data_IF_703828335221
#
_entry.id   IF_703828335221
#
_cell.length_a   1.000
_cell.length_b   1.000
_cell.length_c   1.000
_cell.angle_alpha   90.00
_cell.angle_beta   90.00
_cell.angle_gamma   90.00
#
_symmetry.space_group_name_H-M   'P 1'
#
loop_
_entity.id
_entity.type
_entity.pdbx_description
1 polymer ?
#
# COMPACT_ATOMS: atom_id res chain seq x y z
N UNK A 1 28.08 -7.01 67.53
CA UNK A 1 26.84 -6.32 66.40
C UNK A 1 26.62 -5.77 65.61
N UNK A 2 26.31 -6.05 64.90
CA UNK A 2 26.45 -5.71 63.46
C UNK A 2 24.96 -5.38 62.96
N UNK A 3 25.62 -3.74 62.39
CA UNK A 3 23.60 -3.10 62.29
C UNK A 3 23.33 -3.34 60.67
N UNK A 4 22.42 -4.18 60.10
CA UNK A 4 22.55 -4.44 58.69
C UNK A 4 21.60 -2.99 58.17
N UNK A 5 22.37 -2.32 57.16
CA UNK A 5 21.41 -1.07 56.47
C UNK A 5 20.59 -2.21 55.22
N UNK A 6 20.18 -2.25 55.07
CA UNK A 6 18.87 -2.09 53.82
C UNK A 6 18.88 -0.86 52.53
N UNK A 7 19.67 -1.13 52.26
CA UNK A 7 19.44 -0.05 50.55
C UNK A 7 17.90 -0.25 49.76
N UNK A 8 16.83 0.59 50.08
CA UNK A 8 15.86 -0.04 49.53
C UNK A 8 15.79 0.67 47.98
N UNK A 9 16.49 0.10 46.89
CA UNK A 9 16.37 0.53 45.30
C UNK A 9 14.60 1.23 45.23
N UNK A 10 15.00 1.83 44.57
CA UNK A 10 13.68 3.33 44.11
C UNK A 10 13.18 2.69 42.86
N UNK A 11 12.49 1.86 42.70
CA UNK A 11 11.86 1.09 41.38
C UNK A 11 10.44 1.87 40.89
N UNK A 12 9.89 3.18 41.40
CA UNK A 12 8.93 3.58 40.97
C UNK A 12 9.11 4.74 39.90
N UNK A 13 10.06 5.02 39.22
CA UNK A 13 10.19 6.19 38.05
C UNK A 13 9.53 5.36 36.80
N UNK A 14 10.24 3.99 36.33
CA UNK A 14 10.37 3.78 35.40
C UNK A 14 8.98 3.11 34.67
N UNK A 15 7.72 2.83 36.15
CA UNK A 15 6.70 1.47 35.78
C UNK A 15 5.92 2.65 35.33
N UNK A 16 6.33 4.33 35.73
CA UNK A 16 5.01 5.74 35.98
C UNK A 16 5.22 6.00 34.56
N UNK A 17 6.58 5.82 33.80
CA UNK A 17 6.70 6.65 32.45
C UNK A 17 6.03 5.97 31.58
N UNK A 18 6.25 4.36 31.43
CA UNK A 18 6.01 3.28 30.48
C UNK A 18 4.08 3.30 30.80
N UNK A 19 3.15 3.49 31.87
CA UNK A 19 1.88 3.98 32.10
C UNK A 19 1.37 5.31 30.98
N UNK A 20 2.29 6.20 31.36
CA UNK A 20 2.01 7.42 30.99
C UNK A 20 2.22 7.49 29.41
N UNK A 21 2.53 6.86 28.99
CA UNK A 21 3.11 6.73 27.20
C UNK A 21 2.01 5.65 26.55
N UNK A 22 1.81 4.37 27.58
CA UNK A 22 0.22 3.88 26.87
C UNK A 22 -0.91 4.71 27.01
N UNK A 23 -1.03 5.49 27.91
CA UNK A 23 -2.29 6.08 28.30
C UNK A 23 -2.65 7.21 27.30
N UNK A 24 -1.21 7.82 26.85
CA UNK A 24 -1.14 9.01 25.53
C UNK A 24 -1.55 8.33 24.56
N UNK A 25 -0.98 7.01 23.78
CA UNK A 25 -1.34 6.48 22.98
C UNK A 25 -2.96 6.09 22.37
N UNK A 26 -3.27 5.39 23.29
CA UNK A 26 -4.55 5.11 23.39
C UNK A 26 -5.49 6.12 23.96
N UNK A 27 -5.38 7.17 23.99
CA UNK A 27 -6.08 8.37 23.84
C UNK A 27 -6.17 8.90 22.54
N UNK A 28 -4.90 8.95 21.91
CA UNK A 28 -5.19 9.69 20.88
C UNK A 28 -6.09 8.41 19.46
N UNK A 29 -6.14 7.27 19.36
CA UNK A 29 -7.10 6.16 18.68
C UNK A 29 -8.40 6.34 19.22
N UNK A 30 -8.67 6.46 20.25
CA UNK A 30 -9.95 7.00 20.78
C UNK A 30 -10.44 8.15 20.17
N UNK A 31 -9.54 8.93 20.49
CA UNK A 31 -10.30 10.13 19.96
C UNK A 31 -10.70 10.36 18.72
N UNK A 32 -9.91 9.48 17.46
CA UNK A 32 -10.01 9.27 16.02
C UNK A 32 -11.40 8.64 16.16
N UNK A 33 -11.56 7.23 16.84
CA UNK A 33 -12.60 6.80 16.35
C UNK A 33 -13.67 7.39 16.89
N UNK A 34 -13.95 8.71 18.04
CA UNK A 34 -15.17 9.41 18.39
C UNK A 34 -15.33 9.91 17.17
N UNK A 35 -13.94 10.98 16.92
CA UNK A 35 -14.05 11.81 15.75
C UNK A 35 -14.95 11.20 14.32
N UNK A 36 -14.39 9.93 14.03
CA UNK A 36 -15.14 9.44 12.93
C UNK A 36 -16.81 8.99 13.28
N UNK A 37 -16.97 8.66 14.73
CA UNK A 37 -18.57 8.43 15.00
C UNK A 37 -18.96 9.79 14.71
N UNK A 38 -18.73 11.18 15.12
CA UNK A 38 -19.12 12.07 15.23
C UNK A 38 -19.52 13.06 13.58
N UNK A 39 -18.58 12.01 12.92
CA UNK A 39 -18.39 12.20 11.24
C UNK A 39 -19.45 11.52 10.50
N UNK A 40 -20.58 10.63 10.95
CA UNK A 40 -21.18 9.63 10.72
C UNK A 40 -20.41 8.26 10.08
N UNK A 41 -19.33 8.08 10.10
CA UNK A 41 -18.26 7.09 9.90
C UNK A 41 -18.53 5.93 10.45
N UNK A 42 -18.52 5.27 9.28
CA UNK A 42 -18.00 3.47 10.06
C UNK A 42 -16.51 3.52 10.67
N UNK A 43 -16.24 3.18 11.76
CA UNK A 43 -15.04 3.19 12.46
C UNK A 43 -14.17 1.95 12.71
N UNK A 44 -15.13 1.02 11.83
CA UNK A 44 -14.69 -0.80 11.32
C UNK A 44 -13.45 -0.30 9.91
N UNK A 45 -14.02 0.47 8.99
CA UNK A 45 -13.16 0.79 7.98
C UNK A 45 -11.72 1.40 8.55
N UNK A 46 -11.68 2.23 9.55
CA UNK A 46 -10.01 2.41 10.08
C UNK A 46 -9.04 1.03 10.59
N UNK A 47 -8.33 0.85 10.35
CA UNK A 47 -6.92 -0.57 10.78
C UNK A 47 -6.82 0.13 12.31
N UNK A 48 -6.43 -0.90 12.91
CA UNK A 48 -5.68 -0.40 14.36
C UNK A 48 -4.48 0.44 13.77
N UNK A 49 -4.16 1.35 14.57
CA UNK A 49 -2.67 2.33 14.63
C UNK A 49 -2.88 3.28 13.81
N UNK A 50 -3.91 3.41 13.42
CA UNK A 50 -4.27 4.40 12.03
C UNK A 50 -5.04 5.92 12.64
N UNK A 51 -5.18 6.91 11.60
CA UNK A 51 -5.59 8.11 11.60
C UNK A 51 -6.20 8.11 10.59
N UNK A 52 -7.51 8.78 10.69
CA UNK A 52 -8.06 9.40 9.67
C UNK A 52 -7.39 10.80 9.19
N UNK A 53 -7.44 11.31 7.53
CA UNK A 53 -7.01 11.93 7.00
C UNK A 53 -7.71 12.68 6.17
N UNK A 54 -7.95 14.08 5.50
CA UNK A 54 -8.92 14.57 4.16
C UNK A 54 -7.22 14.96 3.42
N UNK A 55 -6.19 15.22 3.42
CA UNK A 55 -4.47 14.97 3.07
C UNK A 55 -4.28 13.54 2.44
N UNK A 56 -3.62 13.99 1.27
CA UNK A 56 -3.28 12.84 0.51
C UNK A 56 -1.35 12.76 1.18
N UNK A 57 -0.46 12.20 2.17
CA UNK A 57 0.35 12.38 2.22
C UNK A 57 1.19 11.84 0.97
N UNK A 58 2.21 12.30 0.79
CA UNK A 58 3.39 12.01 0.04
C UNK A 58 4.72 11.23 0.48
N UNK A 59 4.70 10.37 -0.14
CA UNK A 59 6.16 9.60 0.09
C UNK A 59 6.67 8.88 -1.24
N UNK A 60 7.75 9.11 -1.33
CA UNK A 60 8.21 8.16 -2.64
C UNK A 60 9.81 8.06 -2.22
N UNK A 61 10.16 6.92 -3.16
CA UNK A 61 11.22 6.99 -3.61
C UNK A 61 12.18 7.30 -4.82
N UNK A 62 13.35 7.75 -4.72
CA UNK A 62 13.76 8.63 -5.54
C UNK A 62 13.41 9.81 -6.40
N UNK A 63 13.24 10.67 -7.11
CA UNK A 63 13.01 11.68 -7.83
C UNK A 63 11.26 11.63 -8.32
N UNK A 64 11.00 12.56 -8.74
CA UNK A 64 9.25 12.52 -9.61
C UNK A 64 9.72 12.49 -10.82
N UNK A 65 9.24 11.52 -11.58
CA UNK A 65 9.53 10.84 -13.04
C UNK A 65 8.90 11.93 -13.89
N UNK A 66 9.42 12.28 -14.47
CA UNK A 66 8.74 13.08 -16.32
C UNK A 66 8.53 12.39 -16.77
N UNK A 67 7.78 12.53 -17.52
CA UNK A 67 7.54 11.37 -19.25
C UNK A 67 7.22 12.80 -20.54
N UNK A 68 8.08 12.40 -21.52
CA UNK A 68 7.53 12.61 -23.17
C UNK A 68 6.18 11.93 -23.28
N UNK A 69 5.65 12.57 -24.14
CA UNK A 69 4.24 12.38 -24.86
C UNK A 69 4.79 10.86 -25.75
N UNK A 70 3.92 9.72 -25.36
CA UNK A 70 4.39 8.01 -25.79
C UNK A 70 5.69 7.89 -25.30
N UNK A 71 6.81 8.33 -23.92
CA UNK A 71 7.56 7.98 -23.34
C UNK A 71 6.53 6.61 -22.20
N UNK A 72 5.91 6.50 -21.76
CA UNK A 72 5.45 5.87 -20.84
C UNK A 72 5.04 4.74 -21.25
N UNK A 73 5.62 3.02 -20.73
CA UNK A 73 5.02 2.01 -21.38
C UNK A 73 4.37 0.77 -20.07
N UNK A 74 3.82 -0.01 -19.93
CA UNK A 74 3.75 -0.92 -19.42
C UNK A 74 3.73 -2.69 -19.63
N UNK A 75 4.60 -3.03 -19.12
CA UNK A 75 5.02 -4.65 -19.61
C UNK A 75 4.30 -5.09 -18.90
N UNK A 76 3.97 -6.35 -19.34
CA UNK A 76 3.06 -7.50 -18.95
C UNK A 76 4.02 -8.76 -19.21
N UNK A 77 4.60 -9.64 -18.48
CA UNK A 77 5.37 -10.52 -18.37
C UNK A 77 5.76 -11.32 -17.60
N UNK A 78 7.10 -12.27 -17.24
CA UNK A 78 7.43 -13.50 -16.58
C UNK A 78 6.53 -14.58 -16.90
N UNK A 79 5.93 -15.52 -16.06
CA UNK A 79 5.00 -16.65 -16.31
C UNK A 79 3.76 -16.39 -16.97
N UNK A 80 3.85 -15.97 -18.06
CA UNK A 80 2.59 -16.02 -18.72
C UNK A 80 2.85 -16.30 -20.08
N UNK A 81 1.92 -16.38 -21.29
CA UNK A 81 1.96 -17.50 -22.28
C UNK A 81 2.21 -16.32 -23.48
N UNK A 82 1.96 -15.18 -23.24
CA UNK A 82 1.84 -14.24 -24.75
C UNK A 82 2.61 -13.24 -23.74
N UNK A 83 3.57 -12.71 -23.24
CA UNK A 83 4.04 -11.14 -23.24
C UNK A 83 3.49 -10.06 -23.62
N UNK A 84 3.50 -8.70 -23.65
CA UNK A 84 3.09 -7.40 -24.15
C UNK A 84 3.23 -6.46 -23.64
N UNK A 85 3.39 -5.70 -24.37
CA UNK A 85 3.52 -3.92 -24.16
C UNK A 85 2.13 -3.17 -24.26
N UNK A 86 1.85 -2.12 -23.52
CA UNK A 86 0.83 -0.64 -23.52
C UNK A 86 1.31 0.31 -23.14
N UNK A 87 1.08 1.08 -24.27
CA UNK A 87 1.55 2.59 -24.52
C UNK A 87 0.42 3.08 -23.30
N UNK A 88 0.23 4.23 -23.12
CA UNK A 88 -0.65 4.92 -22.26
C UNK A 88 -2.28 5.33 -22.88
N UNK A 89 -1.87 5.15 -23.75
CA UNK A 89 -3.13 5.39 -25.01
C UNK A 89 -4.14 4.43 -25.16
N UNK A 90 -3.05 3.18 -25.42
CA UNK A 90 -3.59 1.81 -25.42
C UNK A 90 -4.23 1.59 -24.15
N UNK A 91 -3.36 1.35 -22.87
CA UNK A 91 -3.83 1.29 -21.65
C UNK A 91 -5.29 1.88 -21.80
N UNK A 92 -5.13 3.10 -22.09
CA UNK A 92 -6.42 4.05 -21.82
C UNK A 92 -7.91 3.41 -22.73
N UNK A 93 -7.40 2.56 -23.71
CA UNK A 93 -8.50 2.00 -24.81
C UNK A 93 -9.02 0.96 -24.17
N UNK A 94 -8.34 0.47 -23.29
CA UNK A 94 -8.63 -0.83 -22.64
C UNK A 94 -10.22 -0.46 -22.11
N UNK A 95 -11.18 -1.76 -21.81
CA UNK A 95 -12.60 -1.55 -20.68
C UNK A 95 -11.57 -1.29 -19.37
N UNK A 96 -12.46 0.21 -18.78
CA UNK A 96 -12.16 0.18 -17.50
C UNK A 96 -13.24 0.27 -16.27
N UNK A 97 -12.50 0.67 -14.86
CA UNK A 97 -13.65 0.96 -13.99
C UNK A 97 -13.27 2.06 -13.72
N UNK A 98 -14.43 2.56 -12.90
CA UNK A 98 -14.30 2.84 -11.86
C UNK A 98 -14.83 2.61 -10.11
N UNK A 99 -13.81 2.91 -8.82
CA UNK A 99 -14.12 2.21 -7.81
C UNK A 99 -13.69 3.16 -6.78
N UNK A 100 -14.28 3.25 -5.72
CA UNK A 100 -13.99 3.90 -4.94
C UNK A 100 -13.33 2.92 -3.38
N UNK A 101 -12.12 3.46 -2.87
CA UNK A 101 -11.72 2.70 -1.71
C UNK A 101 -11.73 3.58 -0.43
N UNK A 102 -11.32 2.79 0.42
CA UNK A 102 -10.23 3.27 1.70
C UNK A 102 -8.93 2.59 1.12
N UNK A 103 -7.58 3.74 1.30
CA UNK A 103 -6.28 3.51 1.46
C UNK A 103 -5.51 3.72 2.63
N UNK A 104 -4.80 2.55 3.00
CA UNK A 104 -3.77 2.63 4.39
C UNK A 104 -2.31 2.77 4.05
N UNK A 105 -1.88 3.78 4.49
CA UNK A 105 -0.53 3.58 4.73
C UNK A 105 0.51 2.99 5.60
N UNK A 106 1.52 2.44 5.68
CA UNK A 106 2.37 2.09 6.85
C UNK A 106 2.81 3.17 7.53
N UNK A 107 2.72 4.74 7.24
CA UNK A 107 2.76 5.83 7.87
C UNK A 107 2.05 6.28 8.65
N UNK A 108 0.87 5.11 9.18
CA UNK A 108 -0.49 5.38 10.11
C UNK A 108 -1.63 6.66 9.82
N UNK A 109 -1.51 7.02 8.29
CA UNK A 109 -2.56 8.00 7.99
C UNK A 109 -3.46 6.74 7.06
N UNK A 110 -4.98 6.85 7.01
CA UNK A 110 -5.69 6.34 6.03
C UNK A 110 -6.40 7.87 5.40
N UNK A 111 -6.43 7.55 4.34
CA UNK A 111 -7.92 8.83 3.28
C UNK A 111 -9.02 7.61 3.19
N UNK A 112 -10.27 7.89 3.35
CA UNK A 112 -11.33 7.46 2.66
C UNK A 112 -12.08 7.99 1.87
N UNK A 113 -12.90 7.01 0.84
CA UNK A 113 -13.65 7.29 -0.48
C UNK A 113 -12.71 8.01 -1.36
N UNK A 114 -11.43 7.06 -1.32
CA UNK A 114 -10.67 7.92 -2.75
C UNK A 114 -11.25 6.82 -4.33
N UNK A 115 -11.77 7.81 -4.93
CA UNK A 115 -12.01 7.46 -5.99
C UNK A 115 -10.90 7.11 -7.00
N UNK A 116 -10.95 6.03 -8.05
CA UNK A 116 -10.05 5.77 -8.94
C UNK A 116 -10.76 5.04 -10.44
N UNK A 117 -9.85 5.75 -11.14
CA UNK A 117 -10.49 4.81 -12.51
C UNK A 117 -9.08 3.86 -13.40
N UNK A 118 -9.56 3.32 -13.48
CA UNK A 118 -8.40 2.31 -14.30
C UNK A 118 -9.03 1.06 -14.73
N UNK A 119 -7.89 0.14 -15.40
CA UNK A 119 -8.19 -1.59 -15.76
C UNK A 119 -7.50 -2.59 -14.96
N UNK A 120 -8.51 -3.52 -14.55
CA UNK A 120 -8.14 -4.66 -13.31
C UNK A 120 -7.12 -4.68 -13.97
N UNK A 121 -6.24 -5.53 -12.81
CA UNK A 121 -5.09 -6.03 -13.15
C UNK A 121 -5.62 -7.43 -13.85
N UNK A 122 -6.26 -8.17 -13.65
CA UNK A 122 -6.95 -9.82 -13.91
C UNK A 122 -7.34 -9.73 -15.26
N UNK A 123 -7.55 -8.64 -16.03
CA UNK A 123 -7.86 -7.82 -17.34
C UNK A 123 -6.74 -8.16 -18.61
N UNK A 124 -5.86 -7.90 -17.70
CA UNK A 124 -4.48 -7.72 -18.18
C UNK A 124 -3.97 -9.12 -18.37
N UNK A 125 -3.99 -9.79 -17.25
CA UNK A 125 -3.66 -11.25 -17.14
C UNK A 125 -4.37 -12.08 -17.68
N UNK A 126 -5.48 -11.61 -17.63
CA UNK A 126 -6.19 -12.40 -18.96
C UNK A 126 -6.17 -12.87 -20.53
N UNK A 127 -5.24 -11.54 -21.01
CA UNK A 127 -5.08 -11.07 -22.19
C UNK A 127 -3.53 -11.87 -22.25
N UNK A 128 -2.79 -11.68 -21.51
CA UNK A 128 -1.17 -12.68 -21.02
C UNK A 128 -1.70 -14.06 -21.09
N UNK A 129 -2.24 -14.38 -20.77
CA UNK A 129 -2.52 -15.78 -20.10
C UNK A 129 -1.35 -16.65 -19.55
N UNK A 130 -1.96 -16.09 -18.01
CA UNK A 130 -1.11 -16.96 -16.72
C UNK A 130 -1.04 -17.95 -16.57
N UNK A 131 -0.17 -18.80 -16.37
CA UNK A 131 0.31 -19.91 -16.35
C UNK A 131 0.35 -20.88 -14.63
N UNK A 132 -0.22 -21.79 -14.81
CA UNK A 132 -0.77 -22.63 -13.84
C UNK A 132 0.32 -22.74 -12.45
N UNK A 133 1.19 -21.99 -12.63
CA UNK A 133 2.17 -22.66 -11.61
C UNK A 133 2.42 -21.52 -10.96
N UNK A 134 1.86 -20.12 -11.35
CA UNK A 134 2.07 -18.49 -10.69
C UNK A 134 1.24 -18.56 -9.59
N UNK A 135 1.72 -18.00 -8.47
CA UNK A 135 1.56 -17.89 -7.49
C UNK A 135 1.66 -16.18 -6.86
N UNK A 136 2.73 -15.62 -7.25
CA UNK A 136 3.09 -13.98 -7.00
C UNK A 136 3.71 -13.13 -8.34
N UNK A 137 2.89 -12.32 -7.88
CA UNK A 137 3.68 -10.59 -9.33
C UNK A 137 4.32 -9.83 -8.60
N UNK A 138 5.52 -9.32 -9.65
CA UNK A 138 6.34 -8.22 -8.62
C UNK A 138 5.71 -7.33 -9.46
N UNK A 139 5.63 -5.95 -9.25
CA UNK A 139 5.14 -4.79 -9.62
C UNK A 139 6.85 -4.04 -9.48
N UNK A 140 7.17 -3.80 -10.49
CA UNK A 140 8.45 -3.49 -11.03
C UNK A 140 8.17 -1.27 -11.27
N UNK A 141 8.82 -0.41 -10.67
CA UNK A 141 8.15 0.84 -10.94
C UNK A 141 9.90 1.43 -11.33
N UNK A 142 9.75 3.18 -11.66
CA UNK A 142 10.54 3.81 -11.63
C UNK A 142 11.59 3.72 -10.34
N UNK A 143 12.87 4.30 -10.66
CA UNK A 143 14.24 4.33 -9.50
C UNK A 143 14.14 3.44 -9.12
N UNK A 144 13.83 2.27 -9.57
CA UNK A 144 14.05 0.72 -9.06
C UNK A 144 13.09 0.01 -8.15
N UNK A 145 12.14 1.31 -7.24
CA UNK A 145 11.13 0.74 -6.67
C UNK A 145 10.47 -0.56 -7.06
N UNK A 146 10.25 -1.83 -6.25
CA UNK A 146 9.77 -3.04 -6.52
C UNK A 146 8.78 -3.42 -4.98
N UNK A 147 8.04 -4.23 -5.94
CA UNK A 147 6.87 -4.77 -4.51
C UNK A 147 6.38 -5.96 -4.93
N UNK A 148 6.16 -6.83 -4.28
CA UNK A 148 5.63 -7.69 -4.27
C UNK A 148 4.14 -7.92 -4.01
N UNK A 149 3.15 -8.90 -4.76
CA UNK A 149 1.71 -8.84 -4.05
C UNK A 149 1.88 -10.09 -4.44
N UNK A 150 0.75 -11.45 -4.08
CA UNK A 150 0.28 -12.49 -3.54
C UNK A 150 -0.58 -12.24 -5.37
N UNK A 151 -0.31 -13.86 -6.38
CA UNK A 151 -1.61 -13.13 -7.75
C UNK A 151 -2.91 -13.28 -7.19
N UNK A 152 -3.37 -13.75 -6.42
CA UNK A 152 -4.76 -13.73 -5.95
C UNK A 152 -5.29 -12.61 -5.30
N UNK A 153 -4.44 -11.65 -4.22
CA UNK A 153 -4.81 -10.95 -4.22
C UNK A 153 -5.05 -9.30 -5.35
N UNK A 154 -3.45 -9.42 -6.36
CA UNK A 154 -3.81 -8.54 -7.56
C UNK A 154 -4.90 -8.94 -8.52
N UNK A 155 -5.20 -10.09 -8.60
CA UNK A 155 -6.61 -10.36 -9.92
C UNK A 155 -7.91 -10.27 -8.89
N UNK A 156 -8.34 -9.82 -7.93
CA UNK A 156 -9.27 -8.97 -7.68
C UNK A 156 -10.00 -8.35 -8.11
N UNK A 157 -11.33 -7.92 -8.07
CA UNK A 157 -11.86 -6.91 -8.81
C UNK A 157 -11.66 -6.06 -8.39
N UNK A 158 -11.01 -5.52 -7.49
CA UNK A 158 -10.86 -4.11 -6.72
C UNK A 158 -9.33 -3.82 -7.22
N UNK A 159 -8.61 -4.88 -7.92
CA UNK A 159 -6.88 -4.48 -8.30
C UNK A 159 -7.19 -3.67 -9.34
N UNK A 160 -6.58 -2.66 -9.54
CA UNK A 160 -6.50 -1.87 -11.01
C UNK A 160 -4.90 -0.90 -10.75
N UNK A 161 -4.86 -1.16 -12.66
CA UNK A 161 -3.70 -0.08 -13.44
C UNK A 161 -4.61 1.19 -13.26
N UNK A 162 -4.27 1.91 -12.43
CA UNK A 162 -4.79 3.13 -12.08
C UNK A 162 -4.24 4.31 -13.19
N UNK A 163 -5.14 5.31 -13.53
CA UNK A 163 -4.67 6.12 -14.59
C UNK A 163 -5.17 7.70 -14.39
N UNK A 164 -6.81 7.70 -13.74
CA UNK A 164 -7.16 8.67 -12.76
C UNK A 164 -7.31 8.74 -11.13
N UNK A 165 -7.40 9.58 -11.01
CA UNK A 165 -7.91 9.90 -9.29
C UNK A 165 -8.57 11.00 -9.03
N UNK A 166 -10.19 10.58 -8.18
CA UNK A 166 -10.99 11.82 -8.21
C UNK A 166 -11.23 12.40 -9.45
N UNK A 167 -11.33 11.54 -10.73
CA UNK A 167 -12.15 12.15 -12.11
C UNK A 167 -11.01 12.77 -12.61
N UNK A 168 -9.92 12.79 -12.49
CA UNK A 168 -8.88 13.91 -13.01
C UNK A 168 -7.63 12.67 -13.21
N UNK A 169 -6.44 13.23 -14.34
CA UNK A 169 -5.38 12.78 -14.11
C UNK A 169 -4.59 12.70 -13.10
N UNK A 170 -3.89 11.22 -12.80
CA UNK A 170 -3.06 11.00 -11.62
C UNK A 170 -1.85 11.90 -11.29
N UNK A 171 -1.65 12.95 -10.61
CA UNK A 171 -0.60 13.96 -10.32
C UNK A 171 0.35 12.98 -10.31
N UNK A 172 1.95 13.68 -10.68
CA UNK A 172 3.50 12.80 -11.16
C UNK A 172 3.29 12.31 -9.46
N UNK A 173 3.24 13.82 -8.48
CA UNK A 173 3.91 13.28 -7.23
C UNK A 173 2.85 11.91 -6.56
N UNK A 174 1.70 11.77 -7.01
CA UNK A 174 0.87 10.76 -6.65
C UNK A 174 0.92 9.47 -7.32
N UNK A 175 2.01 9.34 -8.40
CA UNK A 175 2.31 7.86 -8.96
C UNK A 175 1.54 8.30 -10.66
N UNK A 176 1.36 9.46 -10.85
CA UNK A 176 1.13 9.58 -12.95
C UNK A 176 2.06 9.82 -13.35
N UNK A 177 2.22 9.04 -14.87
CA UNK A 177 0.60 8.59 -15.27
C UNK A 177 -0.34 7.37 -14.90
N UNK A 178 0.38 6.93 -14.37
CA UNK A 178 0.09 4.90 -13.74
C UNK A 178 0.55 4.67 -12.71
N UNK A 179 -0.34 3.97 -12.27
CA UNK A 179 -0.04 3.49 -10.71
C UNK A 179 -0.69 2.32 -10.61
N UNK A 180 -0.33 1.26 -9.20
CA UNK A 180 -1.24 -0.11 -9.32
C UNK A 180 -2.04 0.93 -8.18
N UNK A 181 -3.44 -0.26 -7.81
CA UNK A 181 -3.93 0.26 -6.42
C UNK A 181 -4.84 -1.17 -5.89
N UNK A 182 -4.01 -1.59 -5.02
CA UNK A 182 -4.49 -3.21 -4.36
C UNK A 182 -5.01 -2.26 -2.59
N UNK A 183 -6.55 -2.50 -2.51
CA UNK A 183 -6.63 -1.46 -1.25
C UNK A 183 -6.63 -1.99 -0.36
N UNK A 184 -6.55 -3.50 -0.12
CA UNK A 184 -6.76 -4.29 0.81
C UNK A 184 -5.68 -4.66 1.86
N UNK A 185 -4.30 -3.73 0.82
CA UNK A 185 -2.93 -4.18 1.54
C UNK A 185 -2.72 -2.63 2.11
N UNK A 186 -1.45 -2.32 2.52
CA UNK A 186 -1.03 -0.94 2.61
C UNK A 186 -0.24 -0.44 1.26
N UNK A 187 -0.52 0.46 1.41
CA UNK A 187 -0.50 1.23 0.49
C UNK A 187 1.28 1.15 -0.63
N UNK A 188 1.94 0.62 0.11
CA UNK A 188 3.49 0.45 -0.15
C UNK A 188 3.24 -0.57 -1.77
N UNK A 189 2.36 -1.18 -1.50
CA UNK A 189 1.93 -2.45 -2.20
C UNK A 189 1.13 -2.42 -3.24
N UNK A 190 0.65 -1.11 -3.65
CA UNK A 190 0.43 -0.48 -4.44
C UNK A 190 1.76 0.84 -5.35
N UNK A 191 2.18 0.43 -6.45
CA UNK A 191 3.58 0.97 -6.54
C UNK A 191 3.20 2.06 -7.77
N UNK A 192 3.77 3.47 -7.09
CA UNK A 192 3.82 4.76 -8.16
C UNK A 192 4.39 4.63 -9.66
N UNK A 193 4.16 5.19 -10.31
CA UNK A 193 5.10 5.27 -11.57
C UNK A 193 5.62 3.57 -12.07
N UNK A 194 4.03 2.50 -12.02
CA UNK A 194 4.54 1.40 -12.35
C UNK A 194 4.76 1.47 -13.93
N UNK A 195 6.06 0.58 -13.89
CA UNK A 195 6.34 0.28 -15.95
C UNK A 195 6.43 -1.53 -15.84
N UNK A 196 6.55 -2.44 -15.34
CA UNK A 196 5.97 -3.48 -15.11
C UNK A 196 5.25 -4.32 -14.19
N UNK A 197 4.55 -5.36 -14.67
CA UNK A 197 3.87 -6.56 -13.54
C UNK A 197 4.57 -7.85 -14.59
N UNK A 198 5.51 -8.43 -13.71
CA UNK A 198 6.18 -9.50 -14.01
C UNK A 198 5.55 -11.10 -12.54
N UNK A 199 5.09 -11.50 -13.59
CA UNK A 199 4.39 -12.76 -13.01
C UNK A 199 5.51 -14.02 -12.84
N UNK A 200 5.47 -14.53 -11.18
CA UNK A 200 6.18 -15.26 -10.43
C UNK A 200 5.99 -16.76 -9.94
N UNK A 201 6.52 -17.62 -9.62
CA UNK A 201 5.90 -18.45 -9.17
C UNK A 201 6.32 -19.08 -7.39
N UNK A 202 7.10 -17.62 -7.22
CA UNK A 202 7.04 -17.60 -5.75
C UNK A 202 7.02 -16.51 -5.29
N UNK A 203 7.20 -15.87 -3.95
CA UNK A 203 7.39 -14.85 -3.17
C UNK A 203 8.56 -14.54 -3.44
N UNK A 204 9.04 -13.22 -3.83
CA UNK A 204 10.38 -12.46 -3.86
C UNK A 204 10.09 -10.89 -2.92
N UNK A 205 10.92 -10.91 -2.31
CA UNK A 205 10.98 -9.67 -1.86
C UNK A 205 11.22 -8.22 -2.71
N UNK A 206 10.11 -7.24 -2.49
CA UNK A 206 10.55 -5.93 -2.81
C UNK A 206 11.15 -5.40 -2.42
N UNK A 207 11.39 -3.95 -2.79
CA UNK A 207 12.20 -2.71 -2.27
C UNK A 207 12.28 -2.57 -0.48
N UNK A 208 10.45 -2.49 -0.39
CA UNK A 208 10.35 -2.22 1.19
C UNK A 208 10.26 -3.39 1.83
N UNK A 209 9.99 -4.87 1.38
CA UNK A 209 10.36 -6.07 1.87
C UNK A 209 11.49 -6.15 2.40
N UNK A 210 12.46 -6.01 1.27
CA UNK A 210 14.07 -5.61 1.94
C UNK A 210 14.78 -4.86 2.83
N UNK A 211 14.07 -4.08 2.93
CA UNK A 211 14.09 -3.03 4.32
C UNK A 211 13.75 -3.11 5.16
N UNK A 212 12.81 -4.24 5.94
CA UNK A 212 12.54 -4.72 6.90
C UNK A 212 10.42 -4.82 7.06
N UNK A 213 10.15 -4.40 6.03
CA UNK A 213 8.72 -4.39 5.70
C UNK A 213 8.50 -5.81 5.61
N UNK A 214 6.86 -5.95 6.56
CA UNK A 214 5.74 -7.01 6.04
C UNK A 214 6.42 -7.80 4.87
N UNK A 215 5.83 -8.88 4.19
CA UNK A 215 5.70 -9.28 2.95
C UNK A 215 4.23 -9.45 2.10
N UNK A 216 3.29 -9.93 3.56
CA UNK A 216 1.97 -9.26 2.47
C UNK A 216 1.83 -7.81 2.81
N UNK A 217 1.66 -7.79 4.70
CA UNK A 217 1.05 -6.15 4.44
C UNK A 217 -0.31 -5.77 4.53
N UNK A 218 -1.15 -6.17 5.23
CA UNK A 218 -2.45 -6.33 5.77
C UNK A 218 -2.36 -5.28 6.63
N UNK A 219 -3.17 -3.88 6.50
CA UNK A 219 -3.47 -2.79 7.79
C UNK A 219 -4.19 -3.66 9.09
N UNK A 220 -5.27 -4.49 9.04
CA UNK A 220 -5.95 -4.77 9.45
C UNK A 220 -5.73 -5.55 10.86
N UNK A 221 -4.45 -6.24 10.11
CA UNK A 221 -3.81 -6.86 10.77
C UNK A 221 -2.12 -6.52 11.41
N UNK A 222 -2.12 -5.33 10.98
CA UNK A 222 -0.89 -4.40 11.46
C UNK A 222 0.52 -5.14 10.77
N UNK A 223 0.57 -5.47 9.48
CA UNK A 223 1.72 -6.29 9.67
C UNK A 223 2.28 -4.90 8.63
N UNK A 224 2.96 -4.42 9.77
CA UNK A 224 4.00 -3.45 9.06
C UNK A 224 5.04 -3.84 8.77
N UNK A 225 6.34 -4.66 9.32
CA UNK A 225 7.32 -4.86 9.46
C UNK A 225 7.67 -6.08 9.80
N UNK A 226 8.88 -7.16 9.84
CA UNK A 226 8.68 -8.35 9.80
C UNK A 226 8.69 -8.62 11.09
N UNK A 227 8.06 -9.62 11.21
CA UNK A 227 7.82 -10.28 13.16
C UNK A 227 6.62 -9.68 13.41
N UNK A 228 5.42 -8.83 12.69
CA UNK A 228 4.32 -8.34 12.90
C UNK A 228 3.35 -9.37 12.77
#
# INVERSE_FOLDING_TARGET
RCVGHTTKLATSGIARTISMRQTRLVSFFERNRQELKAKGLDASRLPPGQYLTDRFPVLHVGDIPSYAPGQWNLSIGGLVDAPFVLSLDELKALPSVTLTYDIHCVTKWSKFDTTWTGVRVRDLFAMAGVKPEATHVMEHAEFGYTTNVPLADITTDEAIVAYEFDGAEIEPIHGGPVRIVVPHLYFWKSAKWVRSLEVLDRDVAGFWERNGYHMYGDPFLEQRFWGD
#
